data_IF_770602645191
#
_entry.id   IF_770602645191
#
_cell.length_a   1.000
_cell.length_b   1.000
_cell.length_c   1.000
_cell.angle_alpha   90.00
_cell.angle_beta   90.00
_cell.angle_gamma   90.00
#
_symmetry.space_group_name_H-M   'P 1'
#
loop_
_entity.id
_entity.type
_entity.pdbx_description
1 polymer ?
#
# COMPACT_ATOMS: atom_id res chain seq x y z
N UNK A 1 6.17 18.11 -6.12
CA UNK A 1 6.73 18.46 -5.24
C UNK A 1 5.59 19.73 -4.55
N UNK A 2 5.34 19.47 -3.55
CA UNK A 2 4.06 20.46 -2.49
C UNK A 2 4.16 21.74 -2.42
N UNK A 3 2.92 22.26 -2.54
CA UNK A 3 3.35 23.80 -2.98
C UNK A 3 3.99 24.44 -1.15
N UNK A 4 3.58 23.42 -0.31
CA UNK A 4 3.92 23.47 1.47
C UNK A 4 5.14 23.43 1.18
N UNK A 5 6.03 22.94 0.40
CA UNK A 5 7.66 22.59 0.94
C UNK A 5 7.95 23.20 0.35
N UNK A 6 7.76 24.35 -0.77
CA UNK A 6 8.31 25.18 -1.54
C UNK A 6 8.08 26.70 -0.49
N UNK A 7 6.91 26.83 0.20
CA UNK A 7 7.15 28.06 1.00
C UNK A 7 8.29 27.35 2.15
N UNK A 8 8.29 25.81 2.66
CA UNK A 8 9.40 25.74 4.15
C UNK A 8 10.66 25.95 3.40
N UNK A 9 10.85 25.14 2.23
CA UNK A 9 12.17 25.71 1.54
C UNK A 9 12.51 27.53 1.37
N UNK A 10 11.74 28.31 0.93
CA UNK A 10 11.55 29.26 1.40
C UNK A 10 11.99 30.16 2.14
N UNK A 11 11.44 29.74 3.77
CA UNK A 11 11.53 30.28 4.92
C UNK A 11 12.60 29.44 5.49
N UNK A 12 13.33 28.24 5.42
CA UNK A 12 14.73 28.28 5.78
C UNK A 12 15.43 28.85 4.85
N UNK A 13 15.54 29.25 3.60
CA UNK A 13 16.24 30.11 3.28
C UNK A 13 16.40 31.63 3.32
N UNK A 14 15.86 32.12 4.22
CA UNK A 14 15.99 33.71 4.75
C UNK A 14 16.60 33.43 5.90
N UNK A 15 17.36 32.44 6.78
CA UNK A 15 17.58 32.54 8.07
C UNK A 15 19.10 31.66 8.15
N UNK A 16 20.35 31.97 8.51
CA UNK A 16 21.85 31.88 8.99
C UNK A 16 21.58 30.14 9.03
N UNK A 17 22.83 29.35 8.98
CA UNK A 17 22.74 27.97 8.64
C UNK A 17 22.58 27.29 10.18
N UNK A 18 22.76 27.70 11.08
CA UNK A 18 22.69 27.53 12.48
C UNK A 18 21.19 27.63 12.60
N UNK A 19 20.62 28.79 12.28
CA UNK A 19 18.84 29.02 12.58
C UNK A 19 18.39 28.06 11.70
N UNK A 20 18.87 27.66 10.51
CA UNK A 20 17.86 26.79 9.74
C UNK A 20 17.71 25.49 10.14
N UNK A 21 19.50 24.91 10.52
CA UNK A 21 18.99 23.55 11.94
C UNK A 21 18.42 23.31 12.66
N UNK A 22 18.02 24.49 13.31
CA UNK A 22 16.52 24.80 14.73
C UNK A 22 15.65 24.82 13.66
N UNK A 23 15.44 25.06 13.35
CA UNK A 23 14.18 25.18 12.19
C UNK A 23 13.85 23.90 11.51
N UNK A 24 14.79 23.23 10.84
CA UNK A 24 14.53 21.76 10.43
C UNK A 24 14.43 20.97 11.72
N UNK A 25 14.80 21.12 12.41
CA UNK A 25 14.36 20.19 14.12
C UNK A 25 13.46 20.16 14.63
N UNK A 26 12.60 21.10 14.32
CA UNK A 26 11.39 21.88 14.70
C UNK A 26 10.04 21.40 14.21
N UNK A 27 10.60 22.01 12.68
CA UNK A 27 9.62 21.41 11.42
C UNK A 27 9.79 19.50 11.62
N UNK A 28 10.29 18.80 11.76
CA UNK A 28 10.74 17.75 12.16
C UNK A 28 10.17 17.28 13.37
N UNK A 29 9.77 17.65 14.06
CA UNK A 29 9.43 17.49 15.46
C UNK A 29 7.92 17.37 15.43
N UNK A 30 7.53 18.31 15.15
CA UNK A 30 5.82 18.75 14.95
C UNK A 30 5.41 17.86 13.92
N UNK A 31 5.89 17.63 12.78
CA UNK A 31 5.25 17.05 11.61
C UNK A 31 5.61 15.48 12.09
N UNK A 32 6.22 14.83 12.51
CA UNK A 32 6.25 13.53 13.61
C UNK A 32 5.19 13.65 14.53
N UNK A 33 5.16 14.63 15.56
CA UNK A 33 4.09 14.75 16.16
C UNK A 33 2.92 14.51 15.87
N UNK A 34 2.35 15.79 15.14
CA UNK A 34 1.03 15.61 14.01
C UNK A 34 1.01 14.05 13.27
N UNK A 35 2.24 12.86 12.94
CA UNK A 35 1.53 12.02 12.15
C UNK A 35 1.20 10.68 12.84
N UNK A 36 2.06 10.61 14.34
CA UNK A 36 1.39 10.26 15.55
C UNK A 36 0.53 10.78 16.65
N UNK A 37 -0.48 11.50 16.32
CA UNK A 37 -1.57 11.82 17.04
C UNK A 37 -2.38 10.44 16.40
N UNK A 38 -3.54 10.31 17.43
CA UNK A 38 -4.86 9.49 17.32
C UNK A 38 -5.67 9.45 16.14
N UNK A 39 -5.32 10.22 15.06
CA UNK A 39 -5.88 10.36 13.91
C UNK A 39 -5.68 9.20 13.14
N UNK A 40 -6.47 9.15 11.95
CA UNK A 40 -6.19 8.00 10.97
C UNK A 40 -4.91 8.61 9.86
N UNK A 41 -4.07 7.72 9.48
CA UNK A 41 -3.20 7.76 8.83
C UNK A 41 -3.45 8.02 7.20
N UNK A 42 -4.06 9.09 6.98
CA UNK A 42 -4.56 9.52 5.17
C UNK A 42 -3.59 9.86 4.61
N UNK A 43 -4.19 10.24 3.56
CA UNK A 43 -2.97 10.92 2.10
C UNK A 43 -2.41 12.06 2.39
N UNK A 44 -3.26 13.23 3.58
CA UNK A 44 -2.40 14.32 3.86
C UNK A 44 -1.06 13.82 4.79
N UNK A 45 -1.19 13.31 6.00
CA UNK A 45 0.08 12.78 7.10
C UNK A 45 1.12 11.99 6.05
N UNK A 46 0.53 11.27 4.74
CA UNK A 46 1.99 10.64 3.70
C UNK A 46 1.99 11.57 2.82
N UNK A 47 1.60 12.80 2.30
CA UNK A 47 2.08 14.12 1.98
C UNK A 47 3.18 14.58 2.75
N UNK A 48 2.77 14.71 3.79
CA UNK A 48 4.01 15.85 4.65
C UNK A 48 4.88 14.87 5.18
N UNK A 49 5.15 13.03 5.29
CA UNK A 49 6.21 12.65 4.96
C UNK A 49 6.85 12.74 3.65
N UNK A 50 6.22 13.14 2.45
CA UNK A 50 7.08 12.84 1.50
C UNK A 50 7.38 14.30 1.87
N UNK A 51 6.86 15.18 2.13
CA UNK A 51 7.85 16.62 1.91
C UNK A 51 8.91 16.64 3.42
N UNK A 52 8.87 15.94 4.03
CA UNK A 52 9.80 15.78 5.22
C UNK A 52 11.21 14.56 4.76
N UNK A 53 10.85 14.07 3.86
CA UNK A 53 12.12 13.50 3.03
C UNK A 53 13.06 14.60 2.12
N UNK A 54 12.51 15.58 1.79
CA UNK A 54 13.17 16.79 1.26
C UNK A 54 14.09 17.61 2.43
N UNK A 55 13.59 17.22 3.06
CA UNK A 55 14.23 18.33 4.58
C UNK A 55 15.00 17.65 5.44
N UNK A 56 14.96 15.78 5.81
CA UNK A 56 15.91 15.23 6.44
C UNK A 56 16.69 14.47 5.58
N UNK A 57 18.05 15.10 5.98
CA UNK A 57 19.26 14.97 5.71
C UNK A 57 19.98 13.33 6.17
N UNK A 58 19.30 12.81 7.76
CA UNK A 58 19.71 12.09 8.30
C UNK A 58 18.87 10.39 7.91
N UNK A 59 19.36 9.83 6.78
CA UNK A 59 18.78 8.73 6.45
C UNK A 59 17.69 7.96 7.93
N UNK A 60 18.53 7.84 9.30
CA UNK A 60 18.49 6.47 10.31
C UNK A 60 17.67 7.50 10.84
N UNK A 61 17.28 8.72 10.91
CA UNK A 61 16.19 9.29 11.48
C UNK A 61 14.52 9.02 10.22
N UNK A 62 15.05 9.32 9.23
CA UNK A 62 13.79 9.38 8.12
C UNK A 62 13.29 8.16 8.08
N UNK A 63 13.85 6.79 7.94
CA UNK A 63 13.67 5.71 8.29
C UNK A 63 12.82 5.17 9.34
N UNK A 64 13.51 5.54 10.30
CA UNK A 64 12.66 5.29 11.81
C UNK A 64 11.35 6.29 11.55
N UNK A 65 11.54 6.95 11.05
CA UNK A 65 10.23 8.50 11.12
C UNK A 65 8.94 7.47 9.99
N UNK A 66 9.31 6.96 8.87
CA UNK A 66 8.29 6.29 7.69
C UNK A 66 7.90 5.02 8.61
N UNK A 67 8.91 4.50 9.42
CA UNK A 67 8.62 2.94 9.87
C UNK A 67 7.25 3.00 10.71
N UNK A 68 7.81 3.97 11.60
CA UNK A 68 6.70 3.99 13.01
C UNK A 68 4.91 4.74 12.43
N UNK A 69 5.56 6.12 11.35
CA UNK A 69 3.71 6.20 10.35
C UNK A 69 3.46 5.19 10.12
N UNK A 70 4.38 4.38 9.27
CA UNK A 70 3.69 2.84 8.32
C UNK A 70 2.77 1.63 9.32
N UNK A 71 4.24 1.38 10.55
CA UNK A 71 3.48 1.18 11.98
C UNK A 71 2.06 1.78 11.75
N UNK A 72 1.62 2.61 12.73
CA UNK A 72 0.76 3.47 13.05
C UNK A 72 -0.50 2.72 11.88
N UNK A 73 -0.24 3.29 10.81
CA UNK A 73 -1.07 3.29 9.85
C UNK A 73 -1.54 1.49 9.42
N UNK A 74 -0.54 0.40 9.50
CA UNK A 74 -0.88 -1.12 9.57
C UNK A 74 -1.71 -1.36 10.87
N UNK A 75 -1.31 -0.73 12.25
CA UNK A 75 -2.65 -1.09 13.24
C UNK A 75 -4.09 -0.43 13.00
N UNK A 76 -4.40 0.56 12.07
CA UNK A 76 -5.40 0.72 11.76
C UNK A 76 -5.93 0.07 10.81
N UNK A 77 -5.17 -0.42 10.15
CA UNK A 77 -5.89 -1.09 9.26
C UNK A 77 -6.50 -2.80 9.84
N UNK A 78 -5.44 -2.89 10.70
CA UNK A 78 -6.08 -4.44 11.92
C UNK A 78 -7.26 -4.07 12.56
N UNK A 79 -7.12 -2.82 12.76
CA UNK A 79 -8.66 -2.67 13.78
C UNK A 79 -9.76 -2.87 12.69
N UNK A 80 -9.69 -2.22 11.36
CA UNK A 80 -10.66 -2.21 10.67
C UNK A 80 -10.89 -3.11 10.33
N UNK A 81 -10.17 -4.29 9.94
CA UNK A 81 -10.29 -5.63 9.45
C UNK A 81 -10.95 -6.28 10.46
N UNK A 82 -10.62 -6.37 11.66
CA UNK A 82 -11.34 -7.27 13.19
C UNK A 82 -12.38 -6.58 13.10
N UNK A 83 -12.41 -5.42 13.09
CA UNK A 83 -14.49 -4.96 13.32
C UNK A 83 -14.95 -5.07 11.92
N UNK A 84 -15.04 -5.09 10.92
CA UNK A 84 -15.50 -5.81 9.31
C UNK A 84 -15.62 -7.32 9.22
N UNK A 85 -14.58 -7.95 9.66
CA UNK A 85 -15.24 -9.76 9.60
C UNK A 85 -16.08 -9.67 10.24
N UNK A 86 -17.22 -10.69 9.86
CA UNK A 86 -18.08 -11.34 10.13
C UNK A 86 -18.28 -12.40 10.33
N UNK A 87 -17.31 -13.22 9.06
CA UNK A 87 -17.83 -14.37 8.85
C UNK A 87 -16.88 -14.89 9.39
N UNK A 88 -17.49 -17.12 10.27
CA UNK A 88 -16.56 -17.48 10.74
C UNK A 88 -16.37 -18.16 10.22
N UNK A 89 -14.70 -18.38 9.75
CA UNK A 89 -14.30 -19.43 8.70
C UNK A 89 -14.15 -20.68 9.13
N UNK A 90 -14.48 -21.07 10.39
CA UNK A 90 -14.10 -22.45 11.35
C UNK A 90 -15.89 -23.09 10.48
N UNK A 91 -16.73 -22.50 9.92
CA UNK A 91 -17.84 -23.00 9.16
C UNK A 91 -18.22 -23.69 7.88
N UNK A 92 -19.27 -24.22 7.48
CA UNK A 92 -19.31 -24.64 5.98
C UNK A 92 -19.84 -23.13 5.24
N UNK A 93 -19.48 -22.56 4.35
CA UNK A 93 -20.32 -21.84 3.61
C UNK A 93 -21.12 -22.72 2.53
N UNK A 94 -22.45 -22.25 2.15
CA UNK A 94 -23.45 -22.81 1.33
C UNK A 94 -22.75 -22.77 -0.25
N UNK A 95 -21.61 -21.43 -0.30
CA UNK A 95 -21.20 -21.18 -1.72
C UNK A 95 -19.86 -20.29 -1.52
N UNK A 96 -19.00 -20.03 -2.22
CA UNK A 96 -18.35 -18.71 -2.15
C UNK A 96 -18.80 -17.61 -3.11
N UNK A 97 -18.61 -16.64 -2.09
CA UNK A 97 -19.05 -14.82 -3.27
C UNK A 97 -17.96 -14.12 -3.51
N UNK A 98 -18.77 -13.27 -3.68
CA UNK A 98 -17.76 -12.01 -4.23
C UNK A 98 -16.89 -11.65 -3.18
N UNK A 99 -16.00 -11.08 -3.11
CA UNK A 99 -15.19 -10.82 -2.25
C UNK A 99 -16.02 -9.79 -1.08
N UNK A 100 -15.70 -10.24 0.13
CA UNK A 100 -15.85 -9.72 1.74
C UNK A 100 -15.99 -7.72 1.48
N UNK A 101 -16.51 -7.62 1.85
CA UNK A 101 -16.63 -5.52 2.51
C UNK A 101 -15.46 -5.46 2.99
N UNK A 102 -14.89 -6.02 3.89
CA UNK A 102 -13.72 -6.28 4.96
C UNK A 102 -12.38 -5.77 3.74
N UNK A 103 -11.96 -6.50 3.04
CA UNK A 103 -10.95 -6.36 2.09
C UNK A 103 -11.62 -5.26 0.85
N UNK A 104 -12.48 -5.19 0.67
CA UNK A 104 -12.54 -3.60 -0.07
C UNK A 104 -12.56 -2.75 0.41
N UNK A 105 -13.15 -2.45 1.51
CA UNK A 105 -12.52 -1.17 2.64
C UNK A 105 -10.76 -1.10 2.98
N UNK A 106 -9.94 -2.14 2.83
CA UNK A 106 -8.86 -2.15 2.60
C UNK A 106 -8.28 -1.46 1.45
N UNK A 107 -9.07 -2.21 0.52
CA UNK A 107 -8.11 -1.28 -0.76
C UNK A 107 -8.59 -0.29 -0.96
N UNK A 108 -9.67 0.41 -0.78
CA UNK A 108 -10.50 1.73 -0.89
C UNK A 108 -9.03 2.84 -0.40
N UNK A 109 -9.29 2.12 0.75
CA UNK A 109 -8.40 2.91 1.82
C UNK A 109 -6.75 3.34 1.32
N UNK A 110 -6.51 1.83 1.01
CA UNK A 110 -4.69 2.50 0.27
C UNK A 110 -5.08 2.88 -0.67
N UNK A 111 -5.97 2.86 -1.43
CA UNK A 111 -6.46 4.20 -3.13
C UNK A 111 -6.20 5.06 -2.56
N UNK A 112 -6.83 5.61 -1.31
CA UNK A 112 -7.44 7.06 -0.85
C UNK A 112 -6.09 7.31 0.18
N UNK A 113 -5.36 6.68 0.58
CA UNK A 113 -3.83 6.61 1.57
C UNK A 113 -2.52 7.00 0.68
N UNK A 114 -2.22 6.39 -0.22
CA UNK A 114 -1.08 6.25 -1.03
C UNK A 114 -0.93 6.38 -2.71
N UNK A 115 -2.36 5.96 -3.31
CA UNK A 115 -2.55 6.44 -4.61
C UNK A 115 -2.79 7.74 -4.47
N UNK A 116 -2.62 8.56 -5.98
CA UNK A 116 -2.71 10.04 -7.08
C UNK A 116 -4.23 9.11 -7.58
N UNK A 117 -5.05 10.68 -7.42
CA UNK A 117 -6.33 10.44 -7.93
C UNK A 117 -6.46 10.10 -9.86
N UNK A 118 -4.84 10.58 -10.16
CA UNK A 118 -4.85 10.62 -11.62
C UNK A 118 -4.18 9.39 -12.22
N UNK A 119 -4.55 8.30 -10.95
CA UNK A 119 -4.32 6.78 -11.64
C UNK A 119 -5.23 6.15 -12.12
N UNK A 120 -6.99 6.68 -12.09
CA UNK A 120 -7.94 6.33 -12.26
C UNK A 120 -8.87 7.02 -13.67
N UNK A 121 -7.73 7.35 -14.54
CA UNK A 121 -7.77 7.65 -16.11
C UNK A 121 -8.81 5.90 -16.44
N UNK A 122 -10.14 6.57 -16.41
CA UNK A 122 -10.78 5.24 -17.15
C UNK A 122 -9.89 5.20 -18.69
N UNK A 123 -9.68 4.11 -19.50
CA UNK A 123 -9.59 4.11 -20.84
C UNK A 123 -10.46 4.78 -21.92
N UNK A 124 -9.99 6.18 -22.30
CA UNK A 124 -10.24 7.29 -22.91
C UNK A 124 -10.74 6.18 -24.92
N UNK A 125 -11.49 6.66 -25.38
CA UNK A 125 -12.14 6.32 -26.18
C UNK A 125 -11.10 6.25 -27.30
N UNK A 126 -10.56 5.63 -28.05
CA UNK A 126 -9.30 5.70 -29.19
C UNK A 126 -9.74 7.14 -29.89
N UNK A 127 -9.42 8.03 -29.55
CA UNK A 127 -9.18 9.20 -30.47
C UNK A 127 -8.84 8.86 -32.13
N UNK A 128 -9.72 9.36 -32.79
CA UNK A 128 -9.62 8.96 -34.12
C UNK A 128 -8.27 9.35 -35.03
N UNK A 129 -7.14 8.69 -35.30
CA UNK A 129 -6.14 8.61 -36.05
C UNK A 129 -5.94 9.95 -37.36
N UNK A 130 -5.71 10.39 -36.98
CA UNK A 130 -5.25 11.61 -38.01
C UNK A 130 -3.70 11.43 -38.22
N UNK A 131 -3.39 10.56 -39.64
CA UNK A 131 -2.12 10.50 -39.72
C UNK A 131 -1.32 12.20 -39.98
N UNK A 132 -0.12 12.08 -39.75
CA UNK A 132 0.90 13.08 -40.23
C UNK A 132 2.15 12.39 -40.02
N UNK A 133 3.10 12.15 -41.27
CA UNK A 133 4.24 11.60 -41.39
C UNK A 133 4.93 12.85 -41.23
N UNK A 134 6.16 13.12 -40.09
CA UNK A 134 7.70 13.27 -40.65
C UNK A 134 8.56 13.07 -39.44
N UNK A 135 9.37 12.06 -40.96
CA UNK A 135 10.76 11.25 -40.00
C UNK A 135 11.77 12.42 -39.98
N UNK A 136 12.71 12.47 -38.58
CA UNK A 136 13.94 12.53 -38.86
C UNK A 136 14.39 12.23 -37.75
N UNK A 137 15.60 11.16 -38.38
CA UNK A 137 16.07 10.47 -37.17
C UNK A 137 17.42 10.89 -36.30
N UNK A 138 17.53 10.40 -34.71
CA UNK A 138 18.92 10.66 -34.40
C UNK A 138 19.30 9.67 -32.90
N UNK A 139 19.82 8.92 -33.25
CA UNK A 139 20.26 7.85 -32.04
C UNK A 139 21.15 8.78 -30.67
N UNK A 140 20.47 8.34 -29.28
CA UNK A 140 21.25 8.81 -28.35
C UNK A 140 21.33 7.50 -27.14
N UNK A 141 22.01 6.87 -26.86
CA UNK A 141 21.50 5.54 -26.19
C UNK A 141 22.17 5.86 -24.81
N UNK A 142 22.42 7.36 -24.44
CA UNK A 142 22.83 7.92 -23.30
C UNK A 142 22.03 7.89 -21.96
N UNK A 143 20.82 7.16 -22.05
CA UNK A 143 19.65 7.18 -20.40
C UNK A 143 19.88 5.76 -20.16
N UNK A 144 20.84 5.61 -19.65
CA UNK A 144 21.60 4.24 -18.88
C UNK A 144 22.93 4.61 -17.90
N UNK A 145 22.89 4.82 -16.61
CA UNK A 145 23.47 5.55 -15.46
C UNK A 145 23.61 6.83 -15.38
N UNK A 146 23.07 7.83 -14.64
CA UNK A 146 23.54 8.66 -13.32
C UNK A 146 22.46 8.66 -12.51
N UNK A 147 21.38 8.30 -11.99
CA UNK A 147 21.16 8.77 -10.43
C UNK A 147 21.21 7.03 -9.82
N UNK A 148 22.35 7.35 -8.96
CA UNK A 148 22.24 6.27 -7.65
C UNK A 148 21.67 6.99 -6.84
N UNK A 149 20.42 7.19 -6.75
CA UNK A 149 19.06 7.52 -6.07
C UNK A 149 19.08 7.13 -4.72
N UNK A 150 19.29 7.41 -3.95
CA UNK A 150 18.93 6.62 -2.49
C UNK A 150 17.50 6.78 -2.50
N UNK A 151 17.26 5.41 -2.73
CA UNK A 151 15.81 5.29 -2.56
C UNK A 151 15.18 5.44 -1.36
N UNK A 152 13.77 6.64 -1.29
CA UNK A 152 13.10 6.56 -0.46
C UNK A 152 12.21 5.21 -0.55
N UNK A 153 12.26 4.25 0.10
CA UNK A 153 11.74 2.70 1.02
C UNK A 153 10.13 3.13 0.06
N UNK A 154 9.44 2.75 -0.90
CA UNK A 154 8.42 2.69 -1.48
C UNK A 154 7.55 2.10 -0.15
N UNK A 155 6.40 3.22 -0.19
CA UNK A 155 6.23 3.61 1.19
C UNK A 155 5.01 1.93 1.57
N UNK A 156 4.35 1.85 0.28
CA UNK A 156 3.00 1.26 0.02
C UNK A 156 4.10 -0.39 0.59
N UNK A 157 5.28 -0.45 -0.29
CA UNK A 157 5.66 -1.66 -0.21
C UNK A 157 6.12 -1.74 1.46
N UNK A 158 6.72 -0.96 1.88
CA UNK A 158 6.60 -1.46 3.58
C UNK A 158 5.46 -1.50 4.25
N UNK A 159 4.37 -0.98 3.71
CA UNK A 159 3.07 -1.09 4.30
C UNK A 159 2.54 -2.46 3.77
N UNK A 160 2.25 -2.90 2.61
CA UNK A 160 2.32 -4.20 2.31
C UNK A 160 3.09 -5.38 3.05
N UNK A 161 4.21 -5.52 3.59
CA UNK A 161 4.90 -6.39 3.97
C UNK A 161 4.40 -6.55 5.37
N UNK A 162 4.49 -4.72 5.94
CA UNK A 162 3.81 -5.09 7.38
C UNK A 162 2.37 -5.41 7.61
N UNK A 163 1.24 -5.09 6.49
CA UNK A 163 0.27 -6.13 6.61
C UNK A 163 -0.07 -7.71 6.36
N UNK A 164 1.15 -7.85 5.23
CA UNK A 164 0.94 -9.36 5.29
C UNK A 164 1.02 -10.30 6.48
N UNK A 165 2.38 -9.67 7.65
CA UNK A 165 2.27 -10.32 9.00
C UNK A 165 1.12 -10.41 9.79
N UNK A 166 0.18 -8.65 9.20
CA UNK A 166 -0.75 -8.88 10.35
C UNK A 166 -2.14 -9.73 9.94
N UNK A 167 -1.69 -9.64 8.44
CA UNK A 167 -3.33 -10.93 8.07
C UNK A 167 -2.34 -12.44 8.83
N UNK A 168 -1.25 -12.72 8.58
CA UNK A 168 -0.92 -14.34 9.27
C UNK A 168 -1.28 -13.88 10.75
N UNK A 169 -1.06 -13.40 11.44
CA UNK A 169 -1.69 -13.07 12.96
C UNK A 169 -2.97 -13.30 13.39
N UNK A 170 -3.85 -12.76 12.23
CA UNK A 170 -5.32 -12.91 12.39
C UNK A 170 -5.84 -13.74 11.91
N UNK A 171 -5.25 -14.35 10.83
CA UNK A 171 -5.95 -15.60 10.10
C UNK A 171 -5.16 -17.01 10.22
N UNK A 172 -4.09 -16.96 10.43
CA UNK A 172 -3.20 -18.28 11.02
C UNK A 172 -3.10 -18.83 12.33
N UNK A 173 -3.79 -19.98 12.73
CA UNK A 173 -3.72 -20.55 13.81
C UNK A 173 -2.96 -22.08 14.04
N UNK A 174 -2.39 -22.33 15.17
CA UNK A 174 -2.42 -24.11 14.70
C UNK A 174 -3.14 -24.67 15.33
N UNK A 175 -4.21 -23.98 16.05
CA UNK A 175 -5.40 -25.68 16.34
C UNK A 175 -6.87 -25.22 15.75
N UNK A 176 -6.72 -24.05 15.18
CA UNK A 176 -7.94 -23.69 14.29
C UNK A 176 -8.00 -24.57 12.92
N UNK A 177 -9.16 -25.65 12.61
CA UNK A 177 -8.88 -25.71 10.98
C UNK A 177 -10.14 -24.96 10.94
N UNK A 178 -10.39 -24.47 9.06
CA UNK A 178 -11.55 -24.26 8.82
C UNK A 178 -11.89 -25.07 7.78
N UNK A 179 -13.33 -24.45 7.72
CA UNK A 179 -14.47 -25.21 7.03
C UNK A 179 -14.05 -24.36 5.58
N UNK A 180 -15.36 -24.73 4.66
CA UNK A 180 -15.60 -24.62 3.37
C UNK A 180 -15.39 -23.04 3.08
N UNK A 181 -15.72 -21.83 4.48
CA UNK A 181 -15.54 -21.01 4.47
C UNK A 181 -14.39 -19.84 4.73
N UNK A 182 -13.02 -21.08 4.77
CA UNK A 182 -11.80 -20.40 4.66
C UNK A 182 -11.34 -20.00 3.22
N UNK A 183 -12.84 -21.18 2.53
CA UNK A 183 -11.95 -20.53 1.11
C UNK A 183 -12.51 -19.04 0.49
N UNK A 184 -13.19 -18.56 1.25
CA UNK A 184 -13.74 -17.60 0.83
C UNK A 184 -12.68 -16.58 1.07
N UNK A 185 -12.12 -16.72 1.88
CA UNK A 185 -10.21 -16.09 3.02
C UNK A 185 -9.34 -15.98 1.81
N UNK A 186 -9.37 -17.38 1.08
CA UNK A 186 -8.37 -17.38 0.16
C UNK A 186 -8.75 -16.51 -1.30
N UNK A 187 -9.88 -16.43 -1.24
CA UNK A 187 -10.66 -15.14 -2.41
C UNK A 187 -10.55 -13.83 -1.92
N UNK A 188 -10.56 -13.67 -0.97
CA UNK A 188 -10.43 -12.19 -0.42
C UNK A 188 -8.80 -12.12 -0.45
N UNK A 189 -8.12 -12.68 0.23
CA UNK A 189 -6.48 -12.56 0.10
C UNK A 189 -5.93 -12.40 -1.46
N UNK A 190 -6.79 -13.53 -2.17
CA UNK A 190 -6.42 -13.24 -3.53
C UNK A 190 -6.86 -11.74 -4.61
N UNK A 191 -8.01 -11.43 -4.00
CA UNK A 191 -8.45 -9.82 -3.86
C UNK A 191 -7.70 -9.25 -4.17
N UNK A 192 -6.76 -8.87 -2.97
CA UNK A 192 -6.26 -7.78 -2.12
C UNK A 192 -4.63 -8.32 -2.99
N UNK A 193 -4.30 -9.50 -2.78
CA UNK A 193 -3.16 -9.27 -3.92
C UNK A 193 -2.90 -8.94 -5.32
N UNK A 194 -3.80 -9.15 -6.19
CA UNK A 194 -4.30 -8.82 -7.36
C UNK A 194 -4.31 -7.07 -7.45
N UNK A 195 -4.57 -6.86 -6.27
CA UNK A 195 -4.78 -5.38 -6.37
C UNK A 195 -3.64 -4.70 -6.08
N UNK A 196 -2.86 -5.47 -5.28
CA UNK A 196 -1.46 -4.31 -4.76
C UNK A 196 -0.67 -5.20 -5.39
N UNK A 197 -0.30 -5.95 -6.04
CA UNK A 197 0.66 -6.43 -7.04
C UNK A 197 0.99 -5.70 -8.44
N UNK A 198 -0.06 -4.89 -8.78
CA UNK A 198 -0.05 -3.74 -9.58
C UNK A 198 1.02 -2.69 -9.26
N UNK A 199 1.42 -2.20 -7.58
CA UNK A 199 2.11 -1.05 -7.56
C UNK A 199 3.35 -2.11 -6.39
N UNK A 200 3.25 -3.49 -6.35
CA UNK A 200 4.61 -3.70 -5.17
C UNK A 200 5.31 -4.91 -5.75
N UNK A 201 6.25 -5.38 -6.10
CA UNK A 201 6.52 -6.83 -6.08
C UNK A 201 6.05 -7.56 -4.82
N UNK A 202 5.61 -8.43 -4.67
CA UNK A 202 5.66 -9.21 -3.50
C UNK A 202 5.17 -10.68 -4.12
N UNK A 203 5.26 -11.21 -3.22
CA UNK A 203 5.22 -13.01 -3.02
C UNK A 203 4.08 -13.59 -2.25
N UNK A 204 2.75 -13.86 -2.73
CA UNK A 204 1.61 -14.26 -1.75
C UNK A 204 1.62 -15.45 -1.36
N UNK A 205 2.38 -16.53 -1.91
CA UNK A 205 2.09 -17.94 -2.11
C UNK A 205 2.92 -18.35 -1.04
N UNK A 206 3.25 -17.69 -0.17
CA UNK A 206 3.57 -18.53 1.20
C UNK A 206 2.42 -18.06 2.13
N UNK A 207 1.57 -16.96 1.99
CA UNK A 207 0.69 -16.64 2.93
C UNK A 207 -0.60 -17.41 2.56
N UNK A 208 -0.73 -17.42 1.17
CA UNK A 208 -1.70 -18.15 0.49
C UNK A 208 -1.76 -19.62 0.84
N UNK A 209 -0.95 -20.68 0.61
CA UNK A 209 -0.42 -21.49 0.65
C UNK A 209 -0.26 -22.14 2.31
N UNK A 210 0.10 -21.05 3.34
CA UNK A 210 -0.28 -21.23 4.91
C UNK A 210 -1.42 -21.23 5.15
N UNK A 211 -2.77 -20.01 4.67
CA UNK A 211 -4.18 -20.50 4.81
C UNK A 211 -4.90 -21.61 4.47
N UNK A 212 -4.36 -22.08 2.95
CA UNK A 212 -5.23 -23.33 2.33
C UNK A 212 -4.49 -24.27 3.10
N UNK A 213 -3.51 -24.93 3.86
CA UNK A 213 -3.08 -25.75 4.51
C UNK A 213 -3.98 -25.95 5.89
N UNK A 214 -4.75 -24.40 6.53
CA UNK A 214 -5.65 -24.96 7.45
C UNK A 214 -6.99 -25.32 6.98
N UNK A 215 -7.71 -25.32 5.49
CA UNK A 215 -9.06 -25.58 5.12
C UNK A 215 -8.90 -27.04 5.09
N UNK A 216 -9.88 -27.56 5.90
CA UNK A 216 -10.04 -28.78 5.38
C UNK A 216 -9.96 -29.75 4.08
N UNK A 217 -8.85 -30.91 3.82
CA UNK A 217 -8.72 -31.08 2.62
C UNK A 217 -9.64 -31.47 1.73
N UNK A 218 -10.71 -31.84 2.13
CA UNK A 218 -12.15 -32.05 1.56
C UNK A 218 -13.13 -31.27 0.88
N UNK A 219 -12.76 -30.11 1.75
CA UNK A 219 -13.95 -28.35 1.37
C UNK A 219 -12.78 -27.65 0.79
N UNK A 220 -11.49 -28.02 0.20
CA UNK A 220 -10.49 -27.13 -0.27
C UNK A 220 -10.83 -27.05 -1.98
N UNK A 221 -11.10 -25.82 -2.01
CA UNK A 221 -11.10 -25.44 -3.47
C UNK A 221 -10.50 -24.98 -4.67
N UNK A 222 -10.31 -25.71 -5.55
CA UNK A 222 -9.55 -25.40 -6.77
C UNK A 222 -9.33 -24.30 -6.89
N UNK A 223 -7.70 -24.03 -7.53
CA UNK A 223 -7.47 -22.70 -7.44
C UNK A 223 -8.03 -21.98 -8.94
N UNK A 224 -8.41 -22.72 -9.74
CA UNK A 224 -8.99 -22.32 -10.70
C UNK A 224 -10.49 -22.09 -10.95
N UNK A 225 -11.23 -22.20 -9.57
CA UNK A 225 -12.65 -21.94 -9.34
C UNK A 225 -12.02 -20.92 -8.55
N UNK A 226 -11.25 -20.57 -7.81
CA UNK A 226 -11.33 -19.23 -6.91
C UNK A 226 -11.28 -18.07 -8.16
N UNK A 227 -10.20 -18.71 -8.80
CA UNK A 227 -10.01 -17.36 -10.26
C UNK A 227 -11.29 -16.66 -10.96
N UNK A 228 -11.98 -18.15 -11.06
CA UNK A 228 -13.03 -18.01 -11.78
C UNK A 228 -13.92 -16.78 -11.03
N UNK A 229 -14.02 -17.08 -10.46
CA UNK A 229 -15.11 -16.25 -9.34
C UNK A 229 -14.62 -14.73 -9.14
N UNK A 230 -13.25 -14.39 -8.85
CA UNK A 230 -12.55 -13.41 -9.11
C UNK A 230 -12.86 -12.46 -10.56
N UNK A 231 -12.95 -13.39 -11.08
CA UNK A 231 -13.12 -12.69 -12.90
C UNK A 231 -14.03 -12.84 -13.48
N UNK A 232 -15.46 -12.99 -12.93
CA UNK A 232 -16.90 -12.85 -13.16
C UNK A 232 -17.15 -11.60 -12.45
N UNK A 233 -17.36 -10.42 -13.60
CA UNK A 233 -17.87 -9.03 -13.12
C UNK A 233 -19.46 -9.49 -13.03
#
# INVERSE_FOLDING_TARGET
>A
MSIYLEKIKKILGTFEPEEQAELKNYYVEKSTSLMMDDKKIGKAKIHLLRDMEEVIEDEEVLSKIQRNVIDHKVLQTRALVLDLISTDYTKDLKGIYKPESWVKEIVKDIKETFLKDDLFETPSPPAPTSNNNNKIPTDNPNIKEKITQKHPTNLIELYNKKLVEEFKDIFLSEVVTFGSAGNQLVLDLRYYANFITKFVSFDFEDLISSIKKQIEPTKLMKDKEIEEILQSK
#
